data_IF_309293566552
#
_entry.id   IF_309293566552
#
_cell.length_a   1.000
_cell.length_b   1.000
_cell.length_c   1.000
_cell.angle_alpha   90.00
_cell.angle_beta   90.00
_cell.angle_gamma   90.00
#
_symmetry.space_group_name_H-M   'P 1'
#
loop_
_entity.id
_entity.type
_entity.pdbx_description
1 polymer ?
#
# COMPACT_ATOMS: atom_id res chain seq x y z
N UNK A 1 11.75 23.01 -27.50
CA UNK A 1 11.22 22.22 -26.01
C UNK A 1 11.81 20.69 -25.38
N UNK A 2 12.69 20.87 -24.56
CA UNK A 2 13.21 18.98 -24.65
C UNK A 2 12.63 18.30 -23.28
N UNK A 3 11.67 16.87 -24.55
CA UNK A 3 11.16 16.29 -23.79
C UNK A 3 12.24 15.20 -22.72
N UNK A 4 11.83 14.71 -21.75
CA UNK A 4 12.09 13.74 -20.70
C UNK A 4 11.73 12.33 -21.30
N UNK A 5 12.61 12.07 -20.90
CA UNK A 5 12.20 10.23 -21.53
C UNK A 5 11.18 9.31 -20.50
N UNK A 6 10.52 8.49 -20.80
CA UNK A 6 9.80 7.72 -20.66
C UNK A 6 10.69 7.01 -18.76
N UNK A 7 11.79 6.66 -19.20
CA UNK A 7 12.49 5.98 -18.48
C UNK A 7 13.05 6.79 -17.63
N UNK A 8 13.24 7.90 -17.93
CA UNK A 8 14.03 9.67 -16.13
C UNK A 8 12.83 9.84 -16.00
N UNK A 9 11.29 9.78 -16.36
CA UNK A 9 10.55 10.15 -15.60
C UNK A 9 9.72 9.23 -14.60
N UNK A 10 10.47 7.82 -14.95
CA UNK A 10 9.96 6.72 -13.87
C UNK A 10 11.01 6.78 -12.84
N UNK A 11 12.14 6.57 -13.39
CA UNK A 11 13.41 6.78 -12.08
C UNK A 11 12.61 8.16 -11.27
N UNK A 12 12.67 9.17 -12.00
CA UNK A 12 12.05 10.06 -10.67
C UNK A 12 11.05 9.65 -9.48
N UNK A 13 10.03 9.75 -10.54
CA UNK A 13 8.63 8.72 -9.49
C UNK A 13 8.96 7.55 -8.68
N UNK A 14 10.24 6.68 -8.94
CA UNK A 14 10.46 5.73 -8.12
C UNK A 14 11.13 6.46 -6.88
N UNK A 15 11.77 7.42 -7.05
CA UNK A 15 12.90 7.94 -6.12
C UNK A 15 11.92 8.59 -5.16
N UNK A 16 11.08 9.24 -5.80
CA UNK A 16 10.39 10.30 -4.62
C UNK A 16 9.18 9.74 -3.86
N UNK A 17 8.71 8.40 -4.47
CA UNK A 17 8.03 7.64 -3.84
C UNK A 17 9.02 6.83 -2.97
N UNK A 18 10.26 6.11 -2.74
CA UNK A 18 10.87 6.05 -2.03
C UNK A 18 11.76 6.72 -0.75
N UNK A 19 11.38 7.78 -1.14
CA UNK A 19 12.23 8.51 -0.28
C UNK A 19 10.78 9.27 0.61
N UNK A 20 9.32 8.86 -0.11
CA UNK A 20 8.42 9.53 1.06
C UNK A 20 8.40 8.14 1.69
N UNK A 21 7.89 7.21 1.48
CA UNK A 21 7.94 6.04 2.38
C UNK A 21 8.74 5.63 3.39
N UNK A 22 9.90 6.42 3.35
CA UNK A 22 10.78 5.91 4.16
C UNK A 22 10.58 6.89 5.33
N UNK A 23 9.90 8.06 4.80
CA UNK A 23 9.39 8.92 6.10
C UNK A 23 8.27 9.06 6.95
N UNK A 24 7.61 8.09 6.10
CA UNK A 24 6.23 7.46 6.59
C UNK A 24 5.61 6.94 7.98
N UNK A 25 5.38 7.68 9.14
CA UNK A 25 5.02 7.52 9.95
C UNK A 25 4.89 5.97 10.52
N UNK A 26 5.27 4.60 11.25
CA UNK A 26 5.19 3.66 11.50
C UNK A 26 3.50 3.64 11.91
N UNK A 27 2.77 2.09 11.93
CA UNK A 27 1.37 2.42 12.89
C UNK A 27 1.65 2.80 14.10
N UNK A 28 2.32 2.00 15.25
CA UNK A 28 2.46 2.51 16.38
C UNK A 28 2.87 4.07 16.77
N UNK A 29 3.30 4.87 15.51
CA UNK A 29 2.96 6.21 16.00
C UNK A 29 2.00 7.18 15.91
N UNK A 30 1.38 6.68 14.21
CA UNK A 30 0.27 6.44 14.26
C UNK A 30 -1.12 6.86 15.04
N UNK A 31 -1.32 5.32 15.83
CA UNK A 31 -1.85 5.19 16.82
C UNK A 31 -2.24 6.36 17.81
N UNK A 32 -1.12 6.21 18.69
CA UNK A 32 -0.46 7.38 19.79
C UNK A 32 -0.69 8.59 19.45
N UNK A 33 -0.46 9.20 18.39
CA UNK A 33 -0.80 9.82 17.99
C UNK A 33 -2.29 10.95 17.72
N UNK A 34 -2.76 9.90 16.96
CA UNK A 34 -4.26 9.77 16.63
C UNK A 34 -5.34 9.55 17.94
N UNK A 35 -5.19 8.56 18.70
CA UNK A 35 -5.20 7.89 19.98
C UNK A 35 -6.89 7.60 19.91
N UNK A 36 -7.13 7.13 18.97
CA UNK A 36 -8.69 7.04 18.87
C UNK A 36 -9.46 5.41 19.13
N UNK A 37 -10.12 5.40 20.17
CA UNK A 37 -11.01 4.26 20.57
C UNK A 37 -10.84 3.10 19.54
N UNK A 38 -11.11 2.83 19.03
CA UNK A 38 -11.34 1.54 17.91
C UNK A 38 -10.97 2.16 16.39
N UNK A 39 -10.12 1.08 15.88
CA UNK A 39 -10.00 2.05 14.38
C UNK A 39 -10.84 0.27 13.25
N UNK A 40 -10.90 1.03 11.90
CA UNK A 40 -11.42 0.15 11.03
C UNK A 40 -9.78 -0.30 10.11
N UNK A 41 -10.19 -1.42 9.90
CA UNK A 41 -8.89 -2.73 9.13
C UNK A 41 -9.49 -2.88 7.70
N UNK A 42 -9.10 -2.59 6.81
CA UNK A 42 -9.33 -3.35 5.61
C UNK A 42 -8.43 -3.63 4.66
N UNK A 43 -8.03 -5.16 4.11
CA UNK A 43 -7.37 -5.32 3.40
C UNK A 43 -7.67 -4.71 1.41
N UNK A 44 -6.97 -3.99 1.01
CA UNK A 44 -7.44 -3.46 -0.61
C UNK A 44 -5.99 -4.13 -1.56
N UNK A 45 -7.12 -4.53 -2.42
CA UNK A 45 -5.77 -4.81 -3.38
C UNK A 45 -5.91 -3.68 -4.27
N UNK A 46 -4.24 -3.06 -4.63
CA UNK A 46 -3.92 -2.43 -5.41
C UNK A 46 -3.66 -3.19 -6.79
N UNK A 47 -4.29 -2.91 -7.92
CA UNK A 47 -4.30 -3.50 -9.13
C UNK A 47 -2.61 -2.88 -9.88
N UNK A 48 -1.96 -4.26 -10.05
CA UNK A 48 -0.57 -3.80 -10.55
C UNK A 48 -0.28 -4.83 -11.96
N UNK A 49 0.10 -3.85 -13.32
CA UNK A 49 0.62 -4.93 -14.35
C UNK A 49 1.32 -5.40 -13.67
N UNK A 50 1.63 -6.88 -14.45
CA UNK A 50 2.74 -8.16 -14.59
C UNK A 50 4.23 -7.16 -14.62
N UNK A 51 4.37 -7.04 -12.75
CA UNK A 51 6.07 -6.88 -13.23
C UNK A 51 6.87 -7.53 -11.58
N UNK A 52 7.83 -8.84 -12.14
CA UNK A 52 7.25 -9.97 -10.76
C UNK A 52 7.32 -10.99 -10.86
N UNK A 53 7.41 -11.49 -9.61
CA UNK A 53 7.24 -13.02 -9.63
C UNK A 53 5.93 -13.30 -9.69
N UNK A 54 5.09 -13.43 -10.60
CA UNK A 54 3.92 -13.05 -10.67
C UNK A 54 2.37 -13.82 -10.29
N UNK A 55 3.32 -15.24 -9.57
CA UNK A 55 2.38 -15.77 -8.84
C UNK A 55 1.99 -15.71 -7.32
N UNK A 56 2.74 -14.68 -6.67
CA UNK A 56 2.67 -14.44 -5.42
C UNK A 56 1.40 -13.10 -5.28
N UNK A 57 1.11 -12.59 -6.63
CA UNK A 57 0.64 -11.09 -6.51
C UNK A 57 -1.13 -11.62 -6.78
N UNK A 58 -1.08 -13.15 -7.61
CA UNK A 58 -2.39 -13.45 -7.73
C UNK A 58 -3.31 -13.33 -7.12
N UNK A 59 -4.37 -12.79 -6.70
CA UNK A 59 -5.52 -12.74 -5.47
C UNK A 59 -6.21 -13.45 -5.93
N UNK A 60 -6.25 -15.26 -5.38
CA UNK A 60 -7.87 -15.54 -5.43
C UNK A 60 -9.18 -14.92 -6.01
N UNK A 61 -9.39 -14.13 -4.81
CA UNK A 61 -10.84 -13.72 -4.54
C UNK A 61 -11.09 -12.92 -5.55
N UNK A 62 -10.39 -11.81 -6.30
CA UNK A 62 -10.61 -11.20 -6.84
C UNK A 62 -10.08 -11.14 -8.42
N UNK A 63 -9.44 -12.97 -8.61
CA UNK A 63 -9.57 -12.93 -9.56
C UNK A 63 -8.10 -12.03 -10.39
N UNK A 64 -7.37 -11.41 -10.13
CA UNK A 64 -6.37 -10.36 -10.25
C UNK A 64 -5.00 -10.64 -9.90
N UNK A 65 -4.23 -9.49 -10.92
CA UNK A 65 -2.74 -9.25 -10.33
C UNK A 65 -2.70 -8.40 -9.72
N UNK A 66 -2.33 -8.51 -8.36
CA UNK A 66 -1.95 -6.75 -6.97
C UNK A 66 -1.23 -7.13 -6.00
N UNK A 67 -1.27 -6.46 -5.67
CA UNK A 67 -0.30 -6.23 -3.99
C UNK A 67 -1.82 -5.67 -3.26
N UNK A 68 -1.46 -6.50 -2.23
CA UNK A 68 -2.64 -6.41 -1.04
C UNK A 68 -2.06 -5.19 0.16
N UNK A 69 -2.71 -3.90 0.36
CA UNK A 69 -2.50 -3.29 1.22
C UNK A 69 -3.68 -2.86 2.33
N UNK A 70 -3.27 -3.17 3.49
CA UNK A 70 -3.69 -3.24 4.75
C UNK A 70 -3.89 -1.26 5.25
N UNK A 71 -5.25 -0.74 5.21
CA UNK A 71 -5.48 0.14 5.71
C UNK A 71 -6.16 0.40 7.12
N UNK A 72 -5.64 1.13 7.62
CA UNK A 72 -6.33 1.65 8.68
C UNK A 72 -6.71 2.82 8.90
N UNK A 73 -8.08 2.93 9.39
CA UNK A 73 -8.98 4.36 9.29
C UNK A 73 -9.48 4.30 10.91
N UNK A 74 -9.85 5.81 10.99
CA UNK A 74 -10.56 5.86 12.12
C UNK A 74 -11.98 5.91 11.93
N UNK A 75 -12.86 5.98 13.50
CA UNK A 75 -14.40 5.18 13.04
C UNK A 75 -15.30 6.02 12.26
N UNK A 76 -14.46 7.23 12.17
CA UNK A 76 -15.38 8.06 11.05
C UNK A 76 -14.85 8.02 9.33
N UNK A 77 -14.22 7.38 8.93
CA UNK A 77 -13.48 6.86 7.80
C UNK A 77 -12.23 7.53 7.47
N UNK A 78 -11.80 8.01 8.42
CA UNK A 78 -10.18 9.03 7.74
C UNK A 78 -9.28 7.99 8.18
N UNK A 79 -8.55 8.00 6.93
CA UNK A 79 -7.11 7.26 6.64
C UNK A 79 -6.44 7.89 7.84
N UNK A 80 -5.81 6.77 8.44
CA UNK A 80 -4.97 6.74 9.62
C UNK A 80 -3.90 6.45 8.71
N UNK A 81 -3.60 5.03 8.53
CA UNK A 81 -2.13 4.14 7.83
C UNK A 81 -2.50 3.57 6.65
N UNK A 82 -1.18 3.28 5.61
CA UNK A 82 -1.52 2.27 4.93
C UNK A 82 -0.21 1.43 5.12
N UNK A 83 0.13 0.31 4.94
CA UNK A 83 1.02 -0.73 5.32
C UNK A 83 1.75 -0.54 3.78
N UNK A 84 2.96 -1.08 4.09
CA UNK A 84 3.73 -1.45 3.24
C UNK A 84 3.15 -2.75 2.18
N UNK A 85 3.14 -2.95 0.80
CA UNK A 85 2.99 -3.59 -0.02
C UNK A 85 2.90 -5.07 0.74
N UNK A 86 1.80 -5.98 0.49
CA UNK A 86 1.94 -7.52 0.91
C UNK A 86 1.65 -8.46 -0.35
N UNK A 87 2.32 -9.62 -0.14
CA UNK A 87 1.82 -10.33 -1.33
C UNK A 87 0.21 -10.39 -1.18
N UNK A 88 -0.75 -10.89 -2.63
CA UNK A 88 -1.84 -10.44 -2.92
C UNK A 88 -2.36 -11.92 -2.31
N UNK A 89 -1.83 -12.82 -1.65
CA UNK A 89 -2.58 -13.83 -1.03
C UNK A 89 -2.50 -13.72 1.00
N UNK A 90 -2.44 -12.57 0.92
CA UNK A 90 -2.20 -12.37 2.50
C UNK A 90 -3.73 -12.13 2.74
N UNK A 91 -4.44 -13.09 3.62
CA UNK A 91 -6.02 -12.97 3.66
C UNK A 91 -5.33 -11.60 5.08
N UNK A 92 -6.67 -11.16 5.18
CA UNK A 92 -6.98 -10.45 6.52
C UNK A 92 -6.86 -11.00 7.73
N UNK A 93 -6.05 -11.15 8.51
CA UNK A 93 -5.98 -12.45 10.11
C UNK A 93 -7.16 -12.97 10.32
N UNK A 94 -6.57 -14.24 10.51
CA UNK A 94 -7.27 -15.48 10.95
C UNK A 94 -7.56 -14.88 12.31
N UNK A 95 -8.37 -14.53 12.90
CA UNK A 95 -8.84 -14.41 14.05
C UNK A 95 -8.80 -16.02 15.05
#
# INVERSE_FOLDING_TARGET
MASISVGTAHAYVTAVVQHLSGRAPGLPRVLREADPDHVLLDGTLAECDRVGDSRADFSQKHRRHGVNVQVVADPTGNLLWISPALPGRTHDLTA
#
